data_IF_055404006024
#
_entry.id   IF_055404006024
#
_cell.length_a   1.000
_cell.length_b   1.000
_cell.length_c   1.000
_cell.angle_alpha   90.00
_cell.angle_beta   90.00
_cell.angle_gamma   90.00
#
_symmetry.space_group_name_H-M   'P 1'
#
loop_
_entity.id
_entity.type
_entity.pdbx_description
1 polymer ?
#
# COMPACT_ATOMS: atom_id res chain seq x y z
N UNK A 1 -4.40 4.32 -5.35
CA UNK A 1 -5.87 5.01 -5.99
C UNK A 1 -6.81 5.24 -4.82
N UNK A 2 -7.40 6.54 -4.64
CA UNK A 2 -8.53 6.81 -3.73
C UNK A 2 -9.91 6.33 -4.33
N UNK A 3 -10.58 5.44 -3.45
CA UNK A 3 -12.07 5.07 -4.19
C UNK A 3 -13.24 5.85 -2.63
N UNK A 4 -13.81 6.96 -3.25
CA UNK A 4 -14.71 7.38 -2.40
C UNK A 4 -13.85 7.87 -1.11
N UNK A 5 -13.67 6.67 0.21
CA UNK A 5 -12.74 7.18 1.48
C UNK A 5 -11.79 6.16 1.66
N UNK A 6 -11.82 5.37 0.87
CA UNK A 6 -10.61 4.30 1.06
C UNK A 6 -9.25 4.45 -0.06
N UNK A 7 -8.38 4.12 0.09
CA UNK A 7 -7.20 3.89 -0.20
C UNK A 7 -6.86 2.84 -0.96
N UNK A 8 -6.45 2.60 -2.46
CA UNK A 8 -6.31 1.26 -3.18
C UNK A 8 -5.02 1.08 -3.84
N UNK A 9 -4.55 -0.44 -3.63
CA UNK A 9 -2.94 -0.71 -4.41
C UNK A 9 -3.17 -1.22 -5.02
N UNK A 10 -2.24 -1.61 -6.29
CA UNK A 10 -2.01 -2.30 -6.90
C UNK A 10 -0.64 -2.51 -7.80
N UNK A 11 -0.36 -3.98 -8.05
CA UNK A 11 1.16 -3.71 -8.17
C UNK A 11 1.23 -3.76 -9.73
N UNK A 12 1.54 -2.79 -10.38
CA UNK A 12 1.42 -3.21 -12.08
C UNK A 12 2.64 -3.39 -12.65
N UNK A 13 3.40 -4.72 -12.48
CA UNK A 13 4.52 -5.50 -12.65
C UNK A 13 5.62 -4.87 -12.34
N UNK A 14 5.60 -3.95 -11.23
CA UNK A 14 6.98 -4.30 -10.39
C UNK A 14 8.19 -5.30 -10.50
N UNK A 15 9.20 -4.56 -10.81
CA UNK A 15 10.44 -5.70 -10.87
C UNK A 15 10.78 -6.37 -9.37
N UNK A 16 10.73 -5.53 -8.42
CA UNK A 16 10.79 -5.88 -6.83
C UNK A 16 9.75 -6.71 -6.21
N UNK A 17 8.52 -6.18 -6.50
CA UNK A 17 7.18 -6.70 -5.51
C UNK A 17 6.60 -5.09 -5.01
N UNK A 18 5.78 -5.11 -4.56
CA UNK A 18 4.77 -4.44 -4.16
C UNK A 18 4.20 -5.28 -2.59
N UNK A 19 4.38 -5.02 -1.53
CA UNK A 19 3.88 -5.33 -0.12
C UNK A 19 3.21 -4.70 0.55
N UNK A 20 1.74 -4.65 1.43
CA UNK A 20 1.83 -4.40 2.39
C UNK A 20 1.61 -5.21 3.36
N UNK A 21 1.67 -4.76 4.81
CA UNK A 21 2.36 -5.65 5.83
C UNK A 21 3.17 -6.50 5.94
N UNK A 22 4.19 -6.53 5.10
CA UNK A 22 5.03 -7.74 4.76
C UNK A 22 4.33 -9.14 3.66
N UNK A 23 3.13 -8.46 3.43
CA UNK A 23 2.33 -9.78 2.51
C UNK A 23 3.07 -9.22 0.78
N UNK A 24 2.90 -10.17 -0.45
CA UNK A 24 3.02 -9.70 -1.11
C UNK A 24 1.67 -8.90 -1.91
N UNK A 25 1.55 -7.82 -2.73
CA UNK A 25 0.28 -7.15 -2.99
C UNK A 25 -0.15 -8.28 -4.60
N UNK A 26 -1.27 -8.59 -4.60
CA UNK A 26 -1.95 -9.48 -5.85
C UNK A 26 -3.34 -9.28 -6.14
N UNK A 27 -3.29 -8.35 -7.02
CA UNK A 27 -4.59 -7.65 -7.78
C UNK A 27 -4.75 -6.46 -6.83
N UNK A 28 -5.93 -5.81 -6.63
CA UNK A 28 -6.37 -5.00 -6.30
C UNK A 28 -6.76 -4.83 -4.29
N UNK A 29 -5.52 -4.25 -3.29
CA UNK A 29 -5.57 -4.03 -2.05
C UNK A 29 -6.02 -2.83 -1.66
N UNK A 30 -7.49 -2.98 -0.38
CA UNK A 30 -7.73 -1.80 -0.15
C UNK A 30 -6.58 -1.60 1.38
N UNK A 31 -6.36 -0.59 1.24
CA UNK A 31 -5.31 0.10 2.13
C UNK A 31 -5.92 0.69 3.98
N UNK A 32 -5.45 0.59 4.80
CA UNK A 32 -6.12 1.02 5.92
C UNK A 32 -4.97 1.94 6.36
N UNK A 33 -5.28 3.17 7.77
CA UNK A 33 -4.10 4.20 7.82
C UNK A 33 -3.68 2.75 9.39
N UNK A 34 -2.29 3.25 9.29
CA UNK A 34 -1.41 2.28 9.90
C UNK A 34 -0.54 1.09 9.38
N UNK A 35 -1.32 0.90 7.91
CA UNK A 35 -0.33 -0.10 7.22
C UNK A 35 0.92 0.34 6.55
N UNK A 36 2.04 -0.57 6.91
CA UNK A 36 3.29 -0.76 6.29
C UNK A 36 2.92 -0.82 4.59
N UNK A 37 3.55 -0.11 3.44
CA UNK A 37 3.60 -0.35 2.57
C UNK A 37 5.23 -0.59 2.05
N UNK A 38 5.93 -1.59 1.47
CA UNK A 38 6.64 -1.67 0.74
C UNK A 38 7.16 -1.57 -0.50
N UNK A 39 7.69 -0.91 -1.26
CA UNK A 39 8.20 -0.56 -2.69
C UNK A 39 9.73 -1.03 -2.90
N UNK A 40 9.27 -2.46 -3.35
CA UNK A 40 11.25 -2.78 -3.33
C UNK A 40 12.01 -2.56 -1.61
N UNK A 41 13.27 -1.47 -1.94
CA UNK A 41 13.70 -1.51 -0.30
C UNK A 41 12.65 -0.40 0.46
N UNK A 42 12.14 0.65 -0.47
CA UNK A 42 11.47 1.19 -0.05
C UNK A 42 10.54 1.00 1.35
N UNK A 43 10.27 1.55 2.21
CA UNK A 43 9.63 0.87 3.47
C UNK A 43 8.35 2.43 3.84
N UNK A 44 7.20 2.29 4.02
CA UNK A 44 6.25 3.60 3.73
C UNK A 44 5.32 3.50 5.06
N UNK A 45 4.69 4.22 5.65
CA UNK A 45 3.59 3.85 6.64
C UNK A 45 2.34 4.95 6.14
N UNK A 46 1.24 4.45 6.41
CA UNK A 46 0.12 5.24 5.66
C UNK A 46 -0.27 5.64 6.79
N UNK A 47 -0.19 6.59 7.61
CA UNK A 47 -0.58 7.60 8.70
C UNK A 47 -1.91 8.63 7.84
N UNK A 48 -2.84 8.92 8.92
CA UNK A 48 -3.75 10.35 9.11
C UNK A 48 -3.21 11.19 9.90
N UNK A 49 -3.29 12.28 8.95
CA UNK A 49 -2.46 13.55 9.48
C UNK A 49 -3.53 13.98 10.83
N UNK A 50 -2.73 14.09 12.21
CA UNK A 50 -3.85 14.48 13.70
C UNK A 50 -4.65 15.90 12.69
N UNK A 51 -5.91 16.01 13.67
CA UNK A 51 -6.54 17.16 13.18
C UNK A 51 -5.74 18.29 13.82
#
# INVERSE_FOLDING_TARGET
TFRGRAWYLEDRGSTNGTYVNGQRVAGVVPLGYGDELQFGQVRLRLERVPA
#
